data_IF_600095432399
#
_entry.id   IF_600095432399
#
_cell.length_a   1.000
_cell.length_b   1.000
_cell.length_c   1.000
_cell.angle_alpha   90.00
_cell.angle_beta   90.00
_cell.angle_gamma   90.00
#
_symmetry.space_group_name_H-M   'P 1'
#
loop_
_entity.id
_entity.type
_entity.pdbx_description
1 polymer ?
#
# COMPACT_ATOMS: atom_id res chain seq x y z
N UNK A 1 -0.15 25.55 3.56
CA UNK A 1 -1.56 25.46 4.84
C UNK A 1 -2.48 24.36 4.42
N UNK A 2 -3.00 23.62 3.27
CA UNK A 2 -3.80 23.01 3.48
C UNK A 2 -3.14 21.53 3.14
N UNK A 3 -1.68 21.57 3.23
CA UNK A 3 -1.32 19.88 3.16
C UNK A 3 -1.29 19.51 4.27
N UNK A 4 -0.08 20.31 5.33
CA UNK A 4 -0.38 20.37 6.65
C UNK A 4 -1.01 20.13 7.39
N UNK A 5 -2.80 20.67 7.66
CA UNK A 5 -3.79 20.43 7.72
C UNK A 5 -4.05 19.31 7.29
N UNK A 6 -4.21 18.59 6.03
CA UNK A 6 -4.55 17.54 5.53
C UNK A 6 -3.26 16.39 6.46
N UNK A 7 -2.63 16.57 6.09
CA UNK A 7 -1.54 15.39 7.28
C UNK A 7 -1.60 15.17 8.45
N UNK A 8 -2.11 16.52 9.19
CA UNK A 8 -2.23 16.62 10.74
C UNK A 8 -3.66 16.33 10.98
N UNK A 9 -4.61 15.90 10.25
CA UNK A 9 -6.03 14.98 9.98
C UNK A 9 -6.20 13.82 9.49
N UNK A 10 -5.08 13.57 8.93
CA UNK A 10 -5.09 11.78 8.40
C UNK A 10 -5.17 10.83 9.66
N UNK A 11 -5.94 10.87 10.29
CA UNK A 11 -6.52 10.06 11.25
C UNK A 11 -7.82 9.95 11.45
N UNK A 12 -8.62 8.91 11.51
CA UNK A 12 -9.82 8.58 11.72
C UNK A 12 -10.75 9.29 12.27
N UNK A 13 -10.09 9.62 13.51
CA UNK A 13 -10.78 10.54 14.61
C UNK A 13 -10.65 12.01 14.26
N UNK A 14 -9.50 13.01 13.11
CA UNK A 14 -10.13 13.89 13.22
C UNK A 14 -10.21 14.35 11.44
N UNK A 15 -10.39 13.65 10.72
CA UNK A 15 -10.87 13.48 9.32
C UNK A 15 -11.95 14.10 9.19
N UNK A 16 -12.92 14.34 9.81
CA UNK A 16 -14.04 15.20 9.44
C UNK A 16 -13.19 16.59 9.49
N UNK A 17 -12.42 17.40 10.26
CA UNK A 17 -12.27 19.06 10.40
C UNK A 17 -11.57 18.90 9.41
N UNK A 18 -10.78 17.80 8.43
CA UNK A 18 -9.92 18.10 7.37
C UNK A 18 -10.82 17.85 6.01
N UNK A 19 -12.16 17.90 6.09
CA UNK A 19 -12.68 17.92 4.92
C UNK A 19 -13.15 18.95 3.83
N UNK A 20 -13.66 20.12 4.78
CA UNK A 20 -13.42 21.42 3.50
C UNK A 20 -12.08 21.63 3.32
N UNK A 21 -10.56 21.35 3.69
CA UNK A 21 -9.75 21.81 3.20
C UNK A 21 -9.01 20.59 2.11
N UNK A 22 -9.64 19.52 1.99
CA UNK A 22 -9.54 18.29 1.04
C UNK A 22 -9.89 18.94 -0.06
N UNK A 23 -11.41 19.10 -0.03
CA UNK A 23 -12.19 19.31 -1.21
C UNK A 23 -11.47 20.88 -2.21
N UNK A 24 -11.10 21.94 -0.90
CA UNK A 24 -10.25 23.33 -1.63
C UNK A 24 -9.19 22.71 -2.56
N UNK A 25 -8.23 21.84 -1.58
CA UNK A 25 -6.87 21.48 -2.24
C UNK A 25 -6.49 21.73 -3.25
N UNK A 26 -7.86 20.39 -3.96
CA UNK A 26 -7.33 19.84 -5.34
C UNK A 26 -7.64 21.09 -6.37
N UNK A 27 -8.40 22.15 -5.95
CA UNK A 27 -8.48 23.37 -6.99
C UNK A 27 -7.67 24.52 -7.21
N UNK A 28 -6.28 24.44 -6.32
CA UNK A 28 -5.39 25.43 -5.98
C UNK A 28 -4.31 24.74 -7.29
N UNK A 29 -4.25 23.89 -7.26
CA UNK A 29 -2.89 23.33 -8.10
C UNK A 29 -3.25 22.33 -9.31
N UNK A 30 -4.34 22.26 -10.18
CA UNK A 30 -4.85 21.38 -10.71
C UNK A 30 -3.21 20.41 -11.59
N UNK A 31 -2.60 20.74 -11.75
CA UNK A 31 -1.30 20.35 -12.23
C UNK A 31 -0.09 19.86 -11.91
N UNK A 32 -0.20 19.80 -10.53
CA UNK A 32 0.56 19.50 -8.52
C UNK A 32 -0.21 17.74 -8.66
N UNK A 33 0.61 16.55 -8.80
CA UNK A 33 0.57 15.67 -8.50
C UNK A 33 0.13 15.67 -7.08
N UNK A 34 1.24 15.86 -6.46
CA UNK A 34 0.58 16.02 -5.01
C UNK A 34 -0.64 16.30 -4.21
N UNK A 35 -0.92 17.91 -5.33
CA UNK A 35 -1.84 18.30 -5.09
C UNK A 35 -3.55 17.83 -4.98
N UNK A 36 -3.12 17.13 -6.54
CA UNK A 36 -4.58 16.10 -6.44
C UNK A 36 -4.39 14.92 -6.11
N UNK A 37 -3.18 14.72 -5.06
CA UNK A 37 -3.48 13.47 -4.58
C UNK A 37 -3.88 13.39 -2.87
N UNK A 38 -3.27 15.13 -2.57
CA UNK A 38 -3.47 14.49 -0.89
C UNK A 38 -5.48 14.39 -0.26
N UNK A 39 -6.12 15.41 -0.87
CA UNK A 39 -7.52 15.23 -0.90
C UNK A 39 -8.16 14.18 -0.36
N UNK A 40 -7.23 12.89 -0.88
CA UNK A 40 -7.64 11.50 -0.95
C UNK A 40 -7.43 10.47 0.66
N UNK A 41 -6.58 11.60 1.36
CA UNK A 41 -5.70 10.94 2.55
C UNK A 41 -7.00 11.25 3.65
N UNK A 42 -8.25 12.08 3.37
CA UNK A 42 -8.77 12.42 4.09
C UNK A 42 -10.21 11.64 3.51
N UNK A 43 -10.32 11.81 2.20
CA UNK A 43 -11.54 10.94 1.58
C UNK A 43 -11.24 9.55 2.29
N UNK A 44 -10.65 8.74 2.07
CA UNK A 44 -10.04 7.42 2.46
C UNK A 44 -10.58 7.11 3.67
N UNK A 45 -9.86 7.92 4.39
CA UNK A 45 -10.00 7.98 6.02
C UNK A 45 -11.53 8.24 6.31
N UNK A 46 -12.73 8.71 5.57
CA UNK A 46 -14.11 8.95 5.65
C UNK A 46 -14.89 7.86 4.79
N UNK A 47 -14.24 6.83 4.10
CA UNK A 47 -15.06 5.76 3.01
C UNK A 47 -15.75 6.80 2.24
N UNK A 48 -15.36 8.11 1.50
CA UNK A 48 -15.62 8.45 0.63
C UNK A 48 -15.24 8.16 -1.10
N UNK A 49 -15.31 7.01 -1.01
CA UNK A 49 -14.85 6.34 -2.28
C UNK A 49 -14.20 6.83 -3.65
N UNK A 50 -15.92 7.31 -4.09
CA UNK A 50 -15.69 8.44 -5.27
C UNK A 50 -14.83 9.19 -5.12
N UNK A 51 -14.59 10.17 -4.28
CA UNK A 51 -14.40 11.46 -4.13
C UNK A 51 -12.83 11.30 -3.96
N UNK A 52 -12.39 10.01 -3.20
CA UNK A 52 -10.66 9.43 -3.78
C UNK A 52 -10.42 8.57 -4.51
N UNK A 53 -11.18 8.32 -5.32
CA UNK A 53 -11.02 7.86 -6.89
C UNK A 53 -11.15 9.06 -7.89
N UNK A 54 -11.89 9.74 -7.90
CA UNK A 54 -11.80 11.14 -8.68
C UNK A 54 -10.06 11.83 -8.36
N UNK A 55 -9.90 12.05 -7.04
CA UNK A 55 -8.50 12.85 -6.55
C UNK A 55 -7.62 12.01 -6.93
N UNK A 56 -7.34 10.61 -6.88
CA UNK A 56 -6.46 9.92 -7.56
C UNK A 56 -5.90 9.84 -8.86
N UNK A 57 -7.09 9.77 -9.34
CA UNK A 57 -7.60 9.51 -10.87
C UNK A 57 -6.75 11.01 -11.21
N UNK A 58 -7.19 11.83 -10.84
CA UNK A 58 -6.12 13.58 -11.15
C UNK A 58 -4.79 13.40 -11.13
N UNK A 59 -4.44 12.51 -9.87
CA UNK A 59 -2.76 12.69 -9.48
C UNK A 59 -2.27 11.49 -10.34
N UNK A 60 -2.68 10.83 -10.70
CA UNK A 60 -2.00 10.00 -11.84
C UNK A 60 -1.95 10.13 -13.37
N UNK A 61 -2.87 11.16 -14.09
CA UNK A 61 -2.99 12.09 -14.68
C UNK A 61 -1.47 12.76 -14.30
N UNK A 62 -1.69 13.56 -13.72
CA UNK A 62 -0.64 14.20 -13.41
C UNK A 62 0.64 14.21 -13.29
N UNK A 63 1.01 12.91 -12.67
CA UNK A 63 2.01 12.36 -12.26
C UNK A 63 3.15 12.11 -13.75
N UNK A 64 1.79 11.52 -14.35
CA UNK A 64 2.71 11.18 -15.66
C UNK A 64 2.93 12.02 -16.84
N UNK A 65 1.93 13.35 -16.54
CA UNK A 65 2.55 14.91 -17.45
C UNK A 65 3.69 15.49 -17.28
N UNK A 66 4.19 15.16 -15.81
CA UNK A 66 5.04 15.69 -15.05
C UNK A 66 6.26 14.67 -15.73
N UNK A 67 6.03 13.39 -15.61
CA UNK A 67 7.23 12.58 -16.01
C UNK A 67 7.73 12.95 -17.25
N UNK A 68 6.64 12.78 -18.31
CA UNK A 68 6.76 13.09 -19.84
C UNK A 68 7.38 14.74 -19.79
N UNK A 69 7.06 15.71 -19.36
CA UNK A 69 7.37 16.91 -19.40
C UNK A 69 9.13 17.33 -18.67
N UNK A 70 9.10 16.64 -17.31
CA UNK A 70 11.04 16.28 -16.79
C UNK A 70 11.47 15.52 -17.24
N UNK A 71 11.52 14.57 -18.93
CA UNK A 71 11.92 13.65 -19.13
C UNK A 71 12.63 12.80 -18.24
N UNK A 72 11.97 11.95 -17.70
CA UNK A 72 12.83 11.58 -16.35
C UNK A 72 12.74 9.69 -16.53
N UNK A 73 12.33 9.67 -17.97
CA UNK A 73 12.65 8.09 -18.35
C UNK A 73 11.63 6.99 -17.75
N UNK A 74 11.22 7.49 -15.88
CA UNK A 74 10.97 6.53 -14.99
C UNK A 74 9.56 7.21 -14.55
N UNK A 75 8.81 6.50 -14.11
CA UNK A 75 8.03 7.08 -13.53
C UNK A 75 7.89 7.93 -12.29
N UNK A 76 7.53 9.07 -11.70
CA UNK A 76 7.79 9.96 -10.72
C UNK A 76 6.84 8.93 -10.02
N UNK A 77 7.64 9.31 -8.71
CA UNK A 77 7.15 8.58 -7.35
C UNK A 77 5.54 8.69 -6.98
N UNK A 78 5.17 9.72 -7.16
CA UNK A 78 3.72 10.34 -6.80
C UNK A 78 2.61 9.33 -7.30
N UNK A 79 3.22 9.16 -9.05
CA UNK A 79 2.69 8.60 -9.57
C UNK A 79 1.97 6.70 -8.81
N UNK A 80 2.98 6.46 -8.19
CA UNK A 80 3.12 5.06 -7.10
C UNK A 80 2.01 5.31 -5.99
N UNK A 81 2.29 6.27 -5.49
CA UNK A 81 1.71 6.47 -4.44
C UNK A 81 -0.12 6.81 -4.20
N UNK A 82 -0.10 7.32 -5.52
CA UNK A 82 -1.73 7.39 -5.87
C UNK A 82 -1.95 6.52 -6.11
N UNK A 83 -1.66 5.47 -7.24
CA UNK A 83 -1.88 3.96 -7.57
C UNK A 83 -2.64 3.40 -6.36
N UNK A 84 -1.83 3.65 -5.41
CA UNK A 84 -2.30 2.32 -4.33
C UNK A 84 -3.27 3.24 -3.25
N UNK A 85 -3.42 4.24 -3.08
CA UNK A 85 -4.86 5.06 -2.57
C UNK A 85 -6.12 4.48 -3.86
N UNK A 86 -5.57 4.79 -5.13
CA UNK A 86 -6.76 4.10 -6.25
C UNK A 86 -7.17 3.10 -6.63
N UNK A 87 -6.40 2.00 -5.90
CA UNK A 87 -6.46 0.40 -6.28
C UNK A 87 -7.22 0.57 -4.71
N UNK A 88 -6.99 0.74 -3.81
CA UNK A 88 -7.68 0.49 -2.25
C UNK A 88 -9.23 1.18 -2.73
N UNK A 89 -9.11 2.15 -3.20
CA UNK A 89 -10.73 2.88 -3.50
C UNK A 89 -11.57 2.06 -4.49
N UNK A 90 -11.03 1.55 -5.27
CA UNK A 90 -11.76 0.88 -6.18
C UNK A 90 -12.06 -0.64 -5.55
N UNK A 91 -11.18 -1.36 -4.25
CA UNK A 91 -11.55 -2.40 -3.89
C UNK A 91 -12.95 -1.87 -2.89
N UNK A 92 -12.40 -1.25 -1.90
CA UNK A 92 -13.96 -0.40 -1.06
C UNK A 92 -15.13 -0.46 -1.74
N UNK A 93 -14.63 0.21 -3.03
CA UNK A 93 -15.94 0.37 -3.63
C UNK A 93 -16.08 -0.56 -4.45
N UNK A 94 -16.06 -2.10 -4.80
CA UNK A 94 -16.50 -3.21 -4.90
C UNK A 94 -15.90 -3.01 -6.62
N UNK A 95 -15.17 -2.47 -7.10
CA UNK A 95 -14.65 -2.43 -8.62
C UNK A 95 -13.77 -3.13 -8.82
N UNK A 96 -14.07 -3.85 -8.97
CA UNK A 96 -12.72 -5.18 -8.82
C UNK A 96 -11.94 -5.16 -10.40
N UNK A 97 -12.56 -4.46 -11.74
CA UNK A 97 -11.71 -5.11 -12.94
C UNK A 97 -10.78 -3.51 -12.71
N UNK A 98 -11.35 -2.62 -12.17
CA UNK A 98 -10.61 -1.16 -11.87
C UNK A 98 -9.62 -1.00 -11.22
N UNK A 99 -9.21 -1.91 -10.11
CA UNK A 99 -8.67 -2.60 -9.03
C UNK A 99 -7.48 -3.50 -9.61
N UNK A 100 -7.90 -4.09 -10.60
CA UNK A 100 -6.80 -5.21 -11.31
C UNK A 100 -6.19 -4.53 -12.59
N UNK A 101 -6.88 -3.01 -12.90
CA UNK A 101 -6.11 -2.25 -13.39
C UNK A 101 -5.12 -1.34 -13.74
N UNK A 102 -5.49 -0.70 -11.80
CA UNK A 102 -4.62 -0.39 -11.48
C UNK A 102 -3.22 -1.39 -10.80
N UNK A 103 -3.40 -2.47 -10.73
CA UNK A 103 -2.74 -3.29 -9.98
C UNK A 103 -1.92 -4.10 -11.36
N UNK A 104 -2.09 -4.39 -12.76
CA UNK A 104 -1.19 -4.28 -13.93
C UNK A 104 -0.50 -2.87 -13.81
N UNK A 105 -0.95 -1.75 -13.24
CA UNK A 105 0.27 -0.43 -14.15
C UNK A 105 1.07 -0.68 -13.32
N UNK A 106 0.79 -0.98 -11.89
CA UNK A 106 2.12 -1.22 -10.69
C UNK A 106 3.01 -2.00 -11.25
N UNK A 107 2.33 -3.06 -11.91
CA UNK A 107 3.59 -4.53 -12.64
C UNK A 107 4.70 -3.83 -13.51
N UNK A 108 3.44 -3.13 -14.46
CA UNK A 108 4.14 -2.32 -15.74
C UNK A 108 5.35 -1.35 -15.28
N UNK A 109 5.55 -0.49 -14.20
CA UNK A 109 6.35 0.17 -13.83
C UNK A 109 7.74 -0.29 -13.63
N UNK A 110 8.87 -0.38 -14.23
CA UNK A 110 9.79 -0.40 -14.00
C UNK A 110 10.77 0.03 -13.41
N UNK A 111 11.39 1.99 -13.56
CA UNK A 111 11.75 2.76 -13.15
C UNK A 111 10.84 3.90 -12.16
N UNK A 112 11.72 4.45 -11.13
CA UNK A 112 10.70 5.04 -10.55
C UNK A 112 12.18 6.45 -10.12
N UNK A 113 11.64 7.26 -9.95
CA UNK A 113 12.49 8.51 -9.42
C UNK A 113 11.89 9.45 -8.52
N UNK A 114 12.21 9.89 -7.71
CA UNK A 114 12.98 8.96 -6.75
C UNK A 114 12.34 7.67 -6.52
N UNK A 115 14.09 7.01 -5.79
CA UNK A 115 13.35 5.36 -5.27
C UNK A 115 12.84 6.32 -3.90
N UNK A 116 11.40 6.53 -3.68
CA UNK A 116 10.82 7.23 -2.21
C UNK A 116 10.15 5.76 -1.61
N UNK A 117 9.62 6.49 0.07
CA UNK A 117 9.03 5.38 0.85
C UNK A 117 7.87 5.39 -0.30
N UNK A 118 7.05 6.31 -0.72
CA UNK A 118 5.82 5.73 -1.23
C UNK A 118 5.88 4.69 -2.60
N UNK A 119 6.86 5.18 -3.11
CA UNK A 119 7.33 3.83 -4.27
C UNK A 119 7.17 2.56 -3.99
N UNK A 120 8.07 2.65 -2.82
CA UNK A 120 8.73 1.36 -2.19
C UNK A 120 7.18 0.94 -1.53
N UNK A 121 6.52 1.66 -0.64
CA UNK A 121 5.29 1.24 0.05
C UNK A 121 3.77 0.38 -1.50
N UNK A 122 4.06 1.64 -2.20
CA UNK A 122 2.99 1.16 -3.40
C UNK A 122 3.42 -0.16 -3.97
N UNK A 123 4.40 -0.71 -4.29
CA UNK A 123 4.71 -1.67 -4.82
C UNK A 123 4.50 -2.80 -4.26
N UNK A 124 4.65 -3.02 -2.38
CA UNK A 124 4.30 -3.74 -2.05
C UNK A 124 2.73 -3.78 -1.68
N UNK A 125 2.25 -2.44 -0.86
CA UNK A 125 0.68 -2.65 -0.65
C UNK A 125 -0.35 -2.89 -1.63
N UNK A 126 0.06 -2.28 -2.94
CA UNK A 126 -1.18 -2.58 -3.97
C UNK A 126 -1.53 -3.77 -4.00
N UNK A 127 -0.53 -4.99 -4.57
CA UNK A 127 -0.36 -6.48 -4.94
C UNK A 127 -1.19 -7.02 -3.75
N UNK A 128 -0.38 -7.08 -2.16
CA UNK A 128 -1.15 -7.07 -1.17
C UNK A 128 -2.57 -6.98 -1.32
N UNK A 129 -3.17 -5.85 -0.90
CA UNK A 129 -4.59 -5.27 -1.29
C UNK A 129 -5.58 -6.01 -2.19
N UNK A 130 -5.30 -6.07 -3.13
CA UNK A 130 -5.66 -6.81 -3.98
C UNK A 130 -6.11 -8.03 -4.01
N UNK A 131 -4.86 -8.81 -3.38
CA UNK A 131 -5.26 -10.23 -3.43
C UNK A 131 -6.00 -10.62 -1.56
N UNK A 132 -5.61 -10.08 -1.01
CA UNK A 132 -6.36 -10.51 0.48
C UNK A 132 -7.40 -9.74 0.45
N UNK A 133 -8.32 -8.82 -0.22
CA UNK A 133 -9.49 -7.71 -0.29
C UNK A 133 -10.61 -9.30 -0.60
N UNK A 134 -9.66 -9.62 -1.82
CA UNK A 134 -10.82 -10.38 -2.93
C UNK A 134 -10.69 -12.10 -2.05
N UNK A 135 -10.05 -11.96 -1.20
CA UNK A 135 -9.69 -13.44 -0.58
C UNK A 135 -8.97 -14.79 -1.63
N UNK A 136 -8.22 -13.95 -2.16
CA UNK A 136 -7.31 -15.14 -3.37
C UNK A 136 -6.05 -14.99 -2.70
N UNK A 137 -6.53 -16.32 -2.20
CA UNK A 137 -5.09 -16.92 -0.80
C UNK A 137 -4.34 -17.09 -1.17
N UNK A 138 -3.85 -18.00 -2.71
CA UNK A 138 -3.63 -18.43 -3.46
C UNK A 138 -1.68 -17.54 -4.29
N UNK A 139 -3.41 -16.03 -4.80
CA UNK A 139 -2.64 -15.53 -4.65
C UNK A 139 -1.36 -14.22 -3.77
N UNK A 140 -1.80 -14.40 -2.90
CA UNK A 140 -1.39 -13.57 -1.35
C UNK A 140 -0.31 -14.82 -1.43
N UNK A 141 -0.63 -15.83 -1.78
CA UNK A 141 1.28 -16.52 -0.75
C UNK A 141 1.81 -16.82 -2.13
N UNK A 142 1.60 -16.70 -3.32
CA UNK A 142 2.72 -16.18 -4.73
C UNK A 142 3.21 -14.94 -4.85
N UNK A 143 2.52 -14.25 -4.04
CA UNK A 143 3.25 -12.78 -4.14
C UNK A 143 5.08 -12.24 -4.28
N UNK A 144 5.32 -12.04 -5.29
CA UNK A 144 6.99 -11.22 -4.92
C UNK A 144 7.25 -9.81 -3.78
N UNK A 145 8.68 -10.44 -3.58
CA UNK A 145 8.86 -9.03 -2.30
C UNK A 145 8.48 -7.46 -2.67
N UNK A 146 9.36 -7.70 -4.05
CA UNK A 146 9.02 -6.43 -4.88
C UNK A 146 9.62 -6.78 -6.49
N UNK A 147 9.49 -5.14 -7.23
CA UNK A 147 10.25 -5.84 -8.59
C UNK A 147 11.61 -5.65 -8.31
N UNK A 148 12.56 -6.37 -9.16
CA UNK A 148 14.12 -6.76 -9.26
C UNK A 148 14.82 -5.25 -9.21
N UNK A 149 13.43 -4.55 -10.08
CA UNK A 149 14.70 -3.02 -10.50
C UNK A 149 14.05 -2.19 -9.61
N UNK A 150 13.50 -2.48 -8.50
CA UNK A 150 13.18 -1.83 -7.30
C UNK A 150 14.28 -2.04 -6.34
N UNK A 151 15.23 -0.83 -5.80
CA UNK A 151 15.82 -1.28 -4.74
C UNK A 151 15.13 -1.55 -2.83
N UNK A 152 14.18 -2.34 -2.78
CA UNK A 152 13.34 -2.87 -1.57
C UNK A 152 13.72 -3.07 -0.90
N UNK A 153 14.62 -3.48 -0.52
CA UNK A 153 15.59 -4.25 0.69
C UNK A 153 16.31 -3.21 1.15
N UNK A 154 16.39 -1.91 0.63
CA UNK A 154 16.25 -0.20 1.60
C UNK A 154 15.08 0.07 2.65
N UNK A 155 14.33 -0.72 2.24
CA UNK A 155 12.54 -0.27 2.59
C UNK A 155 11.90 -1.59 3.58
N UNK A 156 12.95 -2.49 4.61
CA UNK A 156 12.20 -3.52 5.27
C UNK A 156 10.58 -3.53 5.80
N UNK A 157 10.26 -2.55 6.16
CA UNK A 157 8.67 -2.34 6.33
C UNK A 157 7.74 -2.42 5.60
N UNK A 158 8.33 -1.95 3.75
CA UNK A 158 7.76 -2.35 2.56
C UNK A 158 7.53 -3.84 2.54
N UNK A 159 8.93 -4.88 2.51
CA UNK A 159 8.94 -6.26 2.35
C UNK A 159 8.07 -6.94 3.56
N UNK A 160 7.59 -6.26 4.49
CA UNK A 160 7.00 -6.68 5.27
C UNK A 160 5.55 -6.83 5.03
N UNK A 161 5.11 -5.87 4.43
CA UNK A 161 4.00 -5.82 3.87
C UNK A 161 3.38 -7.09 2.96
N UNK A 162 4.89 -7.36 1.87
CA UNK A 162 4.32 -8.37 0.90
C UNK A 162 4.17 -9.76 1.80
N UNK A 163 5.15 -9.96 2.93
CA UNK A 163 5.58 -11.25 3.90
C UNK A 163 4.53 -11.64 4.55
N UNK A 164 3.68 -10.34 5.08
CA UNK A 164 2.23 -10.94 5.43
C UNK A 164 1.77 -11.05 5.17
N UNK A 165 1.30 -10.29 3.58
CA UNK A 165 -0.01 -11.23 2.40
C UNK A 165 0.46 -12.52 2.52
N UNK A 166 1.80 -12.76 1.73
CA UNK A 166 2.09 -14.18 1.99
C UNK A 166 1.34 -15.24 2.96
N UNK A 167 1.74 -14.94 4.08
CA UNK A 167 1.72 -15.68 5.81
C UNK A 167 0.15 -15.93 6.07
N UNK A 168 -0.63 -14.78 5.31
CA UNK A 168 -1.97 -14.61 5.16
C UNK A 168 -2.21 -15.92 4.20
N UNK A 169 -2.19 -15.78 3.14
CA UNK A 169 -2.43 -16.32 2.17
C UNK A 169 -2.22 -18.01 2.17
N UNK A 170 -0.94 -18.34 2.81
CA UNK A 170 -0.68 -19.56 3.05
C UNK A 170 -1.12 -20.08 4.18
N UNK A 171 -1.39 -19.54 5.39
CA UNK A 171 -2.25 -20.16 6.42
C UNK A 171 -3.58 -19.96 6.28
N UNK A 172 -4.02 -19.77 5.56
CA UNK A 172 -5.53 -19.69 4.61
C UNK A 172 -5.70 -20.67 4.03
N UNK A 173 -4.82 -20.75 3.25
CA UNK A 173 -4.70 -21.98 2.14
C UNK A 173 -4.29 -23.20 2.37
N UNK A 174 -3.73 -23.50 3.92
CA UNK A 174 -3.47 -24.63 4.23
C UNK A 174 -2.08 -24.81 4.07
N UNK A 175 -1.52 -24.20 3.25
CA UNK A 175 0.18 -24.25 3.75
C UNK A 175 0.96 -23.67 5.03
N UNK A 176 0.55 -24.45 6.07
CA UNK A 176 1.42 -23.99 7.24
C UNK A 176 2.55 -24.12 7.51
N UNK A 177 3.36 -24.79 6.62
CA UNK A 177 5.02 -24.64 6.29
C UNK A 177 5.79 -22.97 5.89
N UNK A 178 4.90 -22.83 4.39
CA UNK A 178 5.03 -21.63 4.27
C UNK A 178 4.72 -20.32 5.15
N UNK A 179 3.81 -20.71 5.10
CA UNK A 179 2.76 -19.36 6.84
C UNK A 179 3.92 -19.00 7.94
N UNK A 180 4.53 -20.10 7.92
CA UNK A 180 6.07 -20.08 9.16
C UNK A 180 6.90 -19.60 8.85
N UNK A 181 7.40 -19.81 7.51
CA UNK A 181 8.89 -19.38 6.70
C UNK A 181 8.49 -17.95 6.77
N UNK A 182 6.79 -17.73 6.35
CA UNK A 182 7.28 -16.02 5.91
C UNK A 182 6.73 -15.30 7.33
N UNK A 183 6.45 -15.83 8.22
CA UNK A 183 6.45 -15.58 9.63
C UNK A 183 7.94 -15.04 10.16
N UNK A 184 8.70 -15.88 10.00
CA UNK A 184 10.30 -15.97 10.46
C UNK A 184 10.71 -14.65 9.51
N UNK A 185 10.41 -14.64 8.26
CA UNK A 185 10.82 -13.32 7.28
C UNK A 185 10.51 -12.05 8.17
N UNK A 186 9.30 -11.84 8.74
CA UNK A 186 8.86 -10.86 9.46
C UNK A 186 9.49 -10.30 10.50
N UNK A 187 9.67 -11.64 10.89
CA UNK A 187 11.01 -11.14 12.95
C UNK A 187 12.02 -10.60 12.52
N UNK A 188 12.90 -11.26 11.31
CA UNK A 188 13.62 -10.55 10.81
C UNK A 188 13.99 -9.51 10.30
N UNK A 189 13.08 -8.61 9.61
CA UNK A 189 12.23 -7.53 9.39
C UNK A 189 12.12 -6.47 10.24
N UNK A 190 11.45 -7.49 11.13
CA UNK A 190 11.00 -6.19 12.36
C UNK A 190 12.10 -6.12 13.48
N UNK A 191 13.27 -7.46 13.65
CA UNK A 191 14.91 -6.40 13.98
C UNK A 191 15.99 -5.45 13.30
N UNK A 192 15.42 -5.65 11.82
CA UNK A 192 16.00 -5.05 10.95
C UNK A 192 15.90 -3.39 10.98
N UNK A 193 14.47 -3.15 11.48
CA UNK A 193 13.52 -1.56 11.65
C UNK A 193 13.88 -1.51 13.04
N UNK A 194 13.90 -2.17 13.62
CA UNK A 194 14.64 -1.68 15.17
C UNK A 194 15.63 -0.94 15.60
N UNK A 195 16.77 -1.84 15.18
CA UNK A 195 18.42 -1.44 14.71
C UNK A 195 18.54 -0.21 13.89
N UNK A 196 17.13 0.14 12.60
CA UNK A 196 17.40 0.94 12.17
C UNK A 196 16.77 2.47 13.22
N UNK A 197 16.34 2.05 14.26
CA UNK A 197 15.53 3.11 15.35
C UNK A 197 14.48 3.80 15.03
N UNK A 198 13.51 3.22 13.99
CA UNK A 198 12.45 3.77 13.54
C UNK A 198 11.52 2.79 14.35
N UNK A 199 11.11 3.24 15.80
CA UNK A 199 9.86 2.95 16.69
C UNK A 199 8.37 2.66 15.68
N UNK A 200 8.12 3.83 14.86
CA UNK A 200 6.73 4.09 14.34
C UNK A 200 6.91 2.04 12.98
N UNK A 201 7.46 2.30 12.31
CA UNK A 201 7.78 1.35 11.41
C UNK A 201 8.10 -0.48 12.14
N UNK A 202 8.79 -0.14 13.21
CA UNK A 202 8.94 -1.61 14.07
C UNK A 202 7.50 -2.06 14.19
N UNK A 203 6.76 -0.99 15.19
CA UNK A 203 5.32 -1.29 15.27
C UNK A 203 4.44 -2.15 14.63
N UNK A 204 4.82 -1.44 13.24
CA UNK A 204 4.22 -1.41 12.15
C UNK A 204 4.21 -3.35 11.64
N UNK A 205 5.55 -3.23 11.58
CA UNK A 205 5.71 -4.83 11.56
C UNK A 205 5.49 -5.95 12.40
N UNK A 206 5.82 -5.76 13.97
CA UNK A 206 4.99 -6.43 14.76
C UNK A 206 3.93 -7.02 14.46
N UNK A 207 2.68 -5.29 14.59
CA UNK A 207 1.76 -5.84 14.08
C UNK A 207 1.03 -6.72 13.52
N UNK A 208 1.49 -6.99 12.10
CA UNK A 208 1.81 -7.55 11.03
C UNK A 208 2.03 -8.89 11.29
N UNK A 209 3.44 -9.29 11.99
CA UNK A 209 3.63 -10.12 12.16
C UNK A 209 2.23 -11.27 13.10
N UNK A 210 2.07 -10.34 13.92
CA UNK A 210 1.27 -10.67 15.01
C UNK A 210 0.23 -11.43 14.58
N UNK A 211 -0.63 -10.63 13.89
CA UNK A 211 -1.61 -10.91 13.29
C UNK A 211 -1.80 -12.21 11.96
N UNK A 212 -0.29 -12.43 11.64
CA UNK A 212 0.11 -13.38 10.56
C UNK A 212 -0.02 -14.54 11.92
N UNK A 213 0.71 -14.59 12.69
CA UNK A 213 0.67 -15.79 13.93
C UNK A 213 -0.34 -16.14 14.23
N UNK A 214 -1.71 -15.23 14.52
CA UNK A 214 -2.74 -15.94 15.14
C UNK A 214 -3.46 -16.83 13.51
N UNK A 215 -3.69 -16.51 12.60
CA UNK A 215 -4.34 -17.14 11.83
C UNK A 215 -2.95 -17.92 11.17
N UNK A 216 -1.52 -18.56 11.11
CA UNK A 216 -1.13 -19.49 11.55
C UNK A 216 -1.48 -20.67 12.23
N UNK A 217 -1.59 -20.08 13.60
CA UNK A 217 -1.68 -20.97 14.86
C UNK A 217 -3.76 -21.11 14.51
N UNK A 218 -4.23 -20.20 14.37
CA UNK A 218 -5.77 -21.24 13.79
C UNK A 218 -5.30 -22.34 12.99
N UNK A 219 -4.61 -21.94 11.83
CA UNK A 219 -4.56 -22.86 10.80
C UNK A 219 -4.06 -24.35 11.50
N UNK A 220 -2.90 -24.01 12.21
CA UNK A 220 -2.04 -25.43 13.01
C UNK A 220 -3.10 -26.05 13.81
N UNK A 221 -3.99 -25.48 14.47
CA UNK A 221 -5.02 -26.15 14.97
C UNK A 221 -6.36 -26.59 14.35
N UNK A 222 -6.58 -26.76 13.20
CA UNK A 222 -7.09 -27.41 12.37
C UNK A 222 -6.63 -28.26 11.53
N UNK A 223 -5.20 -28.59 11.37
CA UNK A 223 -4.78 -29.74 10.82
C UNK A 223 -4.34 -30.70 11.79
N UNK A 224 -4.06 -30.82 13.12
CA UNK A 224 -3.67 -31.37 14.31
C UNK A 224 -5.18 -31.93 14.68
N UNK A 225 -6.46 -31.69 14.32
CA UNK A 225 -7.77 -32.54 14.90
C UNK A 225 -8.37 -33.16 13.84
N UNK A 226 -7.49 -34.31 13.44
CA UNK A 226 -7.95 -35.17 12.58
C UNK A 226 -7.33 -36.79 13.38
#
# INVERSE_FOLDING_TARGET
MAHYIIHSYDNPALANRGLPAARRYAKIAPSVPHAQHMPSHIFTRRGLWQESIQSNFGAVAASKAYAAKAHLGAAYYEHLHALDYLGYAYLQGGQDREAKAVLDEVRSIQKVQPEALQAAYAFAATPARYALEKRGWSEAAALTVHPTTFPGNRFPWAEAVTYFARAMGSARGGDIGQSRQDIEKLELLQDRVIKAKDSYWAKQVDIQRRAATAWFLRAERKTTRH
#
